data_IF_663832435533
#
_entry.id   IF_663832435533
#
_cell.length_a   1.000
_cell.length_b   1.000
_cell.length_c   1.000
_cell.angle_alpha   90.00
_cell.angle_beta   90.00
_cell.angle_gamma   90.00
#
_symmetry.space_group_name_H-M   'P 1'
#
loop_
_entity.id
_entity.type
_entity.pdbx_description
1 polymer ?
#
# COMPACT_ATOMS: atom_id res chain seq x y z
N UNK A 1 -13.37 -26.87 6.45
CA UNK A 1 -12.61 -25.43 6.20
C UNK A 1 -13.47 -24.04 5.88
N UNK A 2 -14.65 -24.72 5.27
CA UNK A 2 -14.99 -23.08 5.14
C UNK A 2 -15.42 -22.41 6.62
N UNK A 3 -15.66 -22.94 7.87
CA UNK A 3 -15.40 -22.19 9.46
C UNK A 3 -14.41 -21.88 9.95
N UNK A 4 -13.00 -21.92 8.91
CA UNK A 4 -12.00 -20.67 9.52
C UNK A 4 -12.18 -19.15 9.05
N UNK A 5 -12.50 -19.53 7.55
CA UNK A 5 -12.07 -17.89 6.96
C UNK A 5 -13.47 -17.53 7.65
N UNK A 6 -15.00 -18.22 8.34
CA UNK A 6 -16.09 -17.43 8.64
C UNK A 6 -15.94 -16.86 10.05
N UNK A 7 -14.61 -17.34 11.26
CA UNK A 7 -14.61 -16.42 12.21
C UNK A 7 -14.71 -14.79 12.26
N UNK A 8 -14.19 -14.37 11.17
CA UNK A 8 -13.69 -12.91 10.62
C UNK A 8 -14.83 -12.02 9.75
N UNK A 9 -16.48 -13.23 9.38
CA UNK A 9 -17.23 -12.65 8.33
C UNK A 9 -18.06 -11.69 9.40
N UNK A 10 -17.93 -12.49 10.83
CA UNK A 10 -19.03 -11.01 11.73
C UNK A 10 -18.15 -9.61 11.86
N UNK A 11 -17.28 -9.57 12.17
CA UNK A 11 -16.55 -8.62 12.28
C UNK A 11 -16.92 -7.74 11.00
N UNK A 12 -16.47 -8.28 10.11
CA UNK A 12 -16.53 -8.19 8.64
C UNK A 12 -18.39 -7.63 7.93
N UNK A 13 -19.21 -8.41 8.46
CA UNK A 13 -20.53 -8.01 8.17
C UNK A 13 -20.68 -6.63 9.00
N UNK A 14 -20.43 -6.52 10.42
CA UNK A 14 -20.77 -4.81 11.44
C UNK A 14 -20.19 -4.51 10.45
N UNK A 15 -18.73 -4.24 9.93
CA UNK A 15 -17.75 -3.25 9.35
C UNK A 15 -18.46 -2.79 7.98
N UNK A 16 -19.35 -3.59 7.17
CA UNK A 16 -20.17 -3.25 5.90
C UNK A 16 -20.90 -2.45 6.56
N UNK A 17 -21.98 -2.40 7.20
CA UNK A 17 -22.76 -1.16 7.71
C UNK A 17 -22.13 0.05 8.02
N UNK A 18 -20.61 0.60 7.98
CA UNK A 18 -20.54 1.61 8.03
C UNK A 18 -20.40 2.19 6.72
N UNK A 19 -20.57 1.46 5.54
CA UNK A 19 -20.83 2.13 4.42
C UNK A 19 -22.06 2.97 4.14
N UNK A 20 -23.84 2.68 4.57
CA UNK A 20 -24.86 2.99 4.13
C UNK A 20 -24.51 4.33 4.94
N UNK A 21 -23.66 4.16 6.68
CA UNK A 21 -23.69 5.02 8.14
C UNK A 21 -23.06 6.19 7.42
N UNK A 22 -21.46 5.98 6.55
CA UNK A 22 -21.06 7.21 6.09
C UNK A 22 -21.29 7.71 5.13
N UNK A 23 -22.06 7.50 4.07
CA UNK A 23 -23.07 8.39 3.05
C UNK A 23 -23.87 8.95 4.03
N UNK A 24 -24.89 8.54 5.36
CA UNK A 24 -25.82 9.07 5.89
C UNK A 24 -25.08 10.05 6.76
N UNK A 25 -23.76 10.18 7.38
CA UNK A 25 -23.16 10.54 8.43
C UNK A 25 -22.61 11.72 7.31
N UNK A 26 -22.64 11.76 6.06
CA UNK A 26 -21.72 12.84 5.13
C UNK A 26 -23.00 13.88 5.07
N UNK A 27 -24.37 13.46 5.01
CA UNK A 27 -25.44 14.08 4.69
C UNK A 27 -26.22 14.91 5.74
N UNK A 28 -26.01 14.15 7.32
CA UNK A 28 -27.12 14.42 8.04
C UNK A 28 -25.99 15.25 9.37
N UNK A 29 -24.79 15.02 9.29
CA UNK A 29 -23.62 15.11 10.34
C UNK A 29 -22.90 16.20 9.98
N UNK A 30 -23.08 17.35 10.54
CA UNK A 30 -22.09 18.85 10.14
C UNK A 30 -20.60 18.27 11.43
N UNK A 31 -20.12 17.18 11.46
CA UNK A 31 -19.08 16.90 11.97
C UNK A 31 -17.63 16.48 11.05
N UNK A 32 -16.71 16.56 10.51
CA UNK A 32 -15.68 16.08 9.77
C UNK A 32 -15.25 14.83 10.58
N UNK A 33 -14.91 15.21 12.34
CA UNK A 33 -14.54 14.00 12.54
C UNK A 33 -15.12 12.62 12.86
N UNK A 34 -16.70 12.74 12.74
CA UNK A 34 -17.56 11.50 12.94
C UNK A 34 -17.61 11.07 11.20
N UNK A 35 -18.01 11.84 9.91
CA UNK A 35 -17.71 11.57 9.30
C UNK A 35 -16.08 11.18 8.38
N UNK A 36 -15.31 11.14 8.82
CA UNK A 36 -13.88 11.03 8.73
C UNK A 36 -14.06 9.34 9.41
N UNK A 37 -13.98 9.67 10.36
CA UNK A 37 -14.14 8.08 10.77
C UNK A 37 -14.88 7.26 10.56
N UNK A 38 -16.26 7.34 10.02
CA UNK A 38 -16.83 6.61 9.14
C UNK A 38 -16.67 6.59 8.22
N UNK A 39 -15.98 6.92 7.18
CA UNK A 39 -15.65 6.77 5.74
C UNK A 39 -14.38 5.59 5.80
N UNK A 40 -13.48 6.02 7.00
CA UNK A 40 -12.35 5.03 7.62
C UNK A 40 -12.64 3.92 7.52
N UNK A 41 -13.76 3.30 8.50
CA UNK A 41 -14.38 2.45 8.77
C UNK A 41 -15.17 1.51 7.85
N UNK A 42 -15.86 2.28 6.71
CA UNK A 42 -16.38 2.02 5.33
C UNK A 42 -15.46 1.12 3.92
N UNK A 43 -13.98 2.08 4.48
CA UNK A 43 -13.04 1.66 3.31
C UNK A 43 -12.56 0.61 3.32
N UNK A 44 -12.20 -0.01 4.92
CA UNK A 44 -11.69 -1.57 5.59
C UNK A 44 -12.53 -2.39 4.49
N UNK A 45 -13.73 -2.52 4.67
CA UNK A 45 -14.23 -4.21 4.14
C UNK A 45 -14.71 -3.34 2.54
N UNK A 46 -14.52 -2.55 2.08
CA UNK A 46 -14.01 -2.52 0.99
C UNK A 46 -12.98 -2.80 0.31
N UNK A 47 -11.87 -2.06 0.82
CA UNK A 47 -10.19 -2.72 0.26
C UNK A 47 -10.65 -4.28 0.49
N UNK A 48 -11.30 -5.34 1.14
CA UNK A 48 -10.97 -6.51 1.18
C UNK A 48 -11.78 -7.27 0.14
N UNK A 49 -13.17 -6.33 0.22
CA UNK A 49 -14.05 -7.06 -1.41
C UNK A 49 -13.11 -6.77 -2.70
N UNK A 50 -12.38 -5.30 -2.52
CA UNK A 50 -11.39 -5.18 -3.64
C UNK A 50 -10.46 -6.72 -3.75
N UNK A 51 -9.47 -6.95 -2.84
CA UNK A 51 -8.61 -7.15 -2.70
C UNK A 51 -9.14 -8.89 -3.22
N UNK A 52 -10.32 -9.31 -2.54
CA UNK A 52 -10.58 -10.51 -3.06
C UNK A 52 -11.07 -10.42 -4.74
N UNK A 53 -11.52 -9.85 -4.90
CA UNK A 53 -12.26 -9.42 -6.27
C UNK A 53 -11.17 -10.17 -7.09
N UNK A 54 -10.04 -9.21 -7.43
CA UNK A 54 -8.57 -8.79 -8.02
C UNK A 54 -7.78 -10.26 -8.04
N UNK A 55 -8.02 -10.87 -6.87
CA UNK A 55 -7.77 -12.66 -6.49
C UNK A 55 -8.48 -13.21 -7.40
N UNK A 56 -9.51 -13.82 -7.38
CA UNK A 56 -10.73 -14.56 -7.86
C UNK A 56 -10.54 -14.17 -9.68
N UNK A 57 -10.03 -12.78 -9.97
CA UNK A 57 -9.75 -12.54 -11.32
C UNK A 57 -8.62 -12.97 -11.45
N UNK A 58 -7.30 -13.10 -10.59
CA UNK A 58 -6.36 -13.72 -10.95
C UNK A 58 -5.85 -14.81 -10.85
N UNK A 59 -7.09 -15.44 -10.46
CA UNK A 59 -6.81 -17.42 -10.25
C UNK A 59 -7.56 -17.68 -11.70
N UNK A 60 -8.21 -17.19 -12.81
CA UNK A 60 -9.04 -17.27 -13.65
C UNK A 60 -8.02 -16.75 -14.76
N UNK A 61 -7.06 -16.28 -14.63
CA UNK A 61 -5.91 -15.58 -16.14
C UNK A 61 -5.23 -15.92 -16.13
N UNK A 62 -3.92 -15.96 -17.15
CA UNK A 62 -2.87 -16.00 -17.29
C UNK A 62 -1.67 -15.02 -16.48
N UNK A 63 -0.83 -15.95 -15.74
CA UNK A 63 -0.08 -15.21 -15.40
C UNK A 63 0.12 -13.27 -15.60
N UNK A 64 0.44 -13.13 -16.96
CA UNK A 64 0.41 -12.07 -17.37
C UNK A 64 -0.66 -10.79 -16.77
N UNK A 65 -1.63 -11.37 -17.24
CA UNK A 65 -2.93 -10.14 -16.89
C UNK A 65 -2.74 -10.39 -15.13
N UNK A 66 -2.58 -11.55 -15.17
CA UNK A 66 -2.96 -11.72 -13.09
C UNK A 66 -2.19 -10.44 -12.48
N UNK A 67 -0.89 -10.31 -13.05
CA UNK A 67 0.33 -9.71 -12.69
C UNK A 67 -0.56 -8.44 -12.84
N UNK A 68 -0.86 -7.93 -13.63
CA UNK A 68 -0.94 -6.49 -14.34
C UNK A 68 -2.73 -6.31 -13.54
N UNK A 69 -3.89 -6.89 -13.11
CA UNK A 69 -5.25 -6.85 -12.57
C UNK A 69 -4.50 -6.76 -11.13
N UNK A 70 -3.44 -7.20 -10.40
CA UNK A 70 -3.16 -7.23 -9.35
C UNK A 70 -2.18 -5.67 -8.86
N UNK A 71 -1.81 -5.52 -9.94
CA UNK A 71 -0.82 -4.28 -9.61
C UNK A 71 -1.79 -3.15 -9.68
N UNK A 72 -2.81 -3.28 -10.50
CA UNK A 72 -3.70 -1.84 -10.79
C UNK A 72 -4.77 -1.86 -9.54
N UNK A 73 -5.22 -2.93 -9.71
CA UNK A 73 -6.69 -3.35 -8.38
C UNK A 73 -6.13 -3.22 -6.96
N UNK A 74 -4.81 -3.96 -6.82
CA UNK A 74 -4.17 -3.63 -5.45
C UNK A 74 -4.03 -2.36 -4.98
N UNK A 75 -3.51 -1.52 -5.29
CA UNK A 75 -3.30 -0.16 -5.39
C UNK A 75 -4.56 0.81 -5.28
N UNK A 76 -5.57 0.32 -5.80
CA UNK A 76 -6.81 1.33 -6.79
C UNK A 76 -7.99 1.95 -5.93
N UNK A 77 -7.63 1.65 -4.20
CA UNK A 77 -8.33 2.98 -3.22
C UNK A 77 -7.44 3.77 -2.91
N UNK A 78 -6.07 3.18 -2.87
CA UNK A 78 -5.12 4.30 -3.00
C UNK A 78 -4.94 5.49 -3.85
N UNK A 79 -5.04 4.58 -5.01
CA UNK A 79 -5.43 5.84 -6.39
C UNK A 79 -6.29 6.51 -6.42
N UNK A 80 -7.76 6.19 -6.03
CA UNK A 80 -8.91 6.92 -6.05
C UNK A 80 -8.61 8.15 -5.21
N UNK A 81 -7.93 7.83 -3.52
CA UNK A 81 -8.04 8.18 -2.79
C UNK A 81 -7.03 9.65 -2.26
N UNK A 82 -6.20 8.97 -3.14
CA UNK A 82 -5.05 10.35 -3.65
C UNK A 82 -5.00 10.99 -5.28
N UNK A 83 -6.05 10.43 -6.15
CA UNK A 83 -6.83 11.50 -7.13
C UNK A 83 -7.74 12.38 -6.10
N UNK A 84 -8.60 12.21 -5.46
CA UNK A 84 -9.54 13.41 -4.45
C UNK A 84 -8.94 14.03 -4.09
N UNK A 85 -7.86 13.45 -3.08
CA UNK A 85 -7.10 14.61 -2.82
C UNK A 85 -6.46 15.42 -3.15
N UNK A 86 -5.59 15.30 -4.67
CA UNK A 86 -4.98 16.40 -5.38
C UNK A 86 -6.16 16.84 -6.41
N UNK A 87 -7.74 16.64 -6.10
CA UNK A 87 -8.57 17.76 -6.73
C UNK A 87 -8.94 18.74 -5.83
N UNK A 88 -8.64 18.28 -4.15
CA UNK A 88 -8.73 19.37 -3.37
C UNK A 88 -7.58 19.97 -2.95
N UNK A 89 -6.76 20.16 -3.81
CA UNK A 89 -5.37 20.24 -3.75
C UNK A 89 -4.31 19.88 -2.28
N UNK A 90 -4.76 19.08 -2.10
CA UNK A 90 -4.57 17.99 -0.71
C UNK A 90 -2.69 17.50 -1.04
N UNK A 91 -2.00 17.84 -1.81
CA UNK A 91 -0.84 17.45 -2.78
C UNK A 91 -0.06 16.92 -1.45
N UNK A 92 -0.13 17.76 0.03
CA UNK A 92 0.75 17.14 0.99
C UNK A 92 0.33 16.23 1.69
N UNK A 93 -0.74 15.93 1.49
CA UNK A 93 -1.83 14.21 2.27
C UNK A 93 -1.27 13.42 1.08
N UNK A 94 -1.33 13.63 -0.21
CA UNK A 94 -0.67 12.58 -1.48
C UNK A 94 0.89 11.92 -1.03
N UNK A 95 1.79 13.35 -1.06
CA UNK A 95 2.96 12.81 -0.69
C UNK A 95 3.39 12.17 0.44
N UNK A 96 2.59 12.63 1.65
CA UNK A 96 3.02 11.72 3.00
C UNK A 96 1.95 9.91 2.69
N UNK A 97 0.93 10.16 1.96
CA UNK A 97 0.39 8.93 1.54
C UNK A 97 1.29 7.88 1.37
N UNK A 98 1.72 8.28 -0.09
CA UNK A 98 3.07 7.11 -0.90
C UNK A 98 4.40 7.41 0.44
N UNK A 99 4.87 8.09 0.77
CA UNK A 99 6.00 7.57 1.71
C UNK A 99 5.09 6.61 2.97
N UNK A 100 4.12 7.04 3.54
CA UNK A 100 3.53 6.38 4.47
C UNK A 100 3.21 4.66 3.97
N UNK A 101 2.71 4.48 3.15
CA UNK A 101 2.40 3.21 2.12
C UNK A 101 3.64 2.42 1.77
N UNK A 102 4.81 3.01 1.47
CA UNK A 102 6.33 1.81 1.96
C UNK A 102 6.53 1.95 3.09
N UNK A 103 6.27 2.77 3.68
CA UNK A 103 7.20 2.52 5.52
C UNK A 103 6.18 1.52 5.99
N UNK A 104 4.76 1.79 5.46
CA UNK A 104 3.69 0.99 6.15
C UNK A 104 3.72 -0.95 5.70
N UNK A 105 4.95 -1.04 4.30
CA UNK A 105 4.48 -2.13 3.84
C UNK A 105 5.84 -2.71 4.47
N UNK A 106 6.85 -2.59 4.58
CA UNK A 106 8.25 -2.99 4.69
C UNK A 106 8.56 -2.66 6.45
N UNK A 107 7.97 -1.85 7.32
CA UNK A 107 7.81 -1.67 8.25
C UNK A 107 6.76 -2.79 8.85
N UNK A 108 5.78 -2.05 9.19
CA UNK A 108 4.29 -2.29 9.70
C UNK A 108 3.99 -3.41 9.43
N UNK A 109 3.90 -3.76 7.80
CA UNK A 109 2.56 -5.28 7.28
C UNK A 109 3.93 -6.61 7.65
N UNK A 110 5.10 -6.01 7.24
CA UNK A 110 6.42 -7.31 7.36
C UNK A 110 6.88 -7.33 9.11
N UNK A 111 6.43 -6.13 9.76
CA UNK A 111 6.76 -6.54 11.04
C UNK A 111 5.65 -7.34 12.00
N UNK A 112 4.67 -6.70 11.59
CA UNK A 112 3.42 -7.53 12.13
C UNK A 112 3.13 -9.42 11.53
N UNK A 113 3.63 -9.49 10.55
CA UNK A 113 3.54 -11.03 10.00
C UNK A 113 4.68 -11.74 10.46
N UNK A 114 6.24 -10.75 11.05
CA UNK A 114 7.19 -11.94 11.93
C UNK A 114 7.06 -11.73 12.81
N UNK A 115 6.34 -10.80 14.15
CA UNK A 115 5.74 -11.11 15.02
C UNK A 115 4.88 -12.19 15.65
N UNK A 116 3.55 -11.82 14.70
CA UNK A 116 2.24 -12.68 14.45
C UNK A 116 2.79 -14.42 14.36
N UNK A 117 3.34 -14.26 13.17
CA UNK A 117 4.22 -15.92 12.78
C UNK A 117 5.12 -16.06 13.64
N UNK A 118 6.03 -15.75 14.58
CA UNK A 118 6.78 -15.82 15.55
C UNK A 118 6.61 -16.57 16.66
N UNK A 119 5.33 -15.47 16.99
CA UNK A 119 4.11 -16.06 18.27
C UNK A 119 4.11 -17.59 18.27
N UNK A 120 3.53 -18.22 16.81
CA UNK A 120 3.66 -19.81 16.42
C UNK A 120 4.84 -20.59 16.50
N UNK A 121 5.39 -19.46 15.67
CA UNK A 121 7.24 -20.84 15.12
C UNK A 121 7.99 -20.32 15.70
N UNK A 122 8.75 -20.71 16.32
CA UNK A 122 9.89 -19.99 17.17
C UNK A 122 11.13 -19.29 16.12
N UNK A 123 11.16 -20.37 14.88
CA UNK A 123 12.07 -19.40 13.77
C UNK A 123 11.09 -19.99 12.49
N UNK A 124 11.54 -18.84 11.69
CA UNK A 124 10.45 -19.36 10.49
C UNK A 124 11.89 -18.58 9.08
N UNK A 125 11.64 -19.89 8.82
CA UNK A 125 12.68 -19.64 6.86
C UNK A 125 11.88 -19.00 5.96
N UNK A 126 13.19 -18.11 5.27
CA UNK A 126 12.48 -18.08 3.82
C UNK A 126 13.47 -17.91 2.99
N UNK A 127 12.67 -18.00 1.15
CA UNK A 127 14.02 -17.99 0.43
C UNK A 127 14.63 -16.44 0.25
N UNK A 128 15.79 -16.43 1.25
CA UNK A 128 16.67 -15.19 0.81
C UNK A 128 17.02 -14.86 -0.91
N UNK A 129 17.24 -15.49 -1.78
CA UNK A 129 17.37 -15.29 -3.12
C UNK A 129 16.14 -14.84 -3.33
N UNK A 130 15.14 -14.96 -3.60
CA UNK A 130 13.89 -14.40 -3.98
C UNK A 130 13.57 -13.13 -2.98
N UNK A 131 13.87 -13.00 -2.02
CA UNK A 131 13.79 -12.14 -0.77
C UNK A 131 14.85 -10.67 -1.66
N UNK A 132 15.81 -11.17 -1.82
CA UNK A 132 17.25 -10.13 -1.96
C UNK A 132 16.88 -9.62 -3.80
N UNK A 133 16.52 -10.31 -4.45
CA UNK A 133 15.41 -9.34 -5.95
C UNK A 133 14.83 -8.54 -5.85
N UNK A 134 13.65 -8.87 -4.94
CA UNK A 134 13.03 -7.88 -4.26
C UNK A 134 13.51 -6.42 -3.54
N UNK A 135 14.32 -7.04 -2.27
CA UNK A 135 14.96 -5.87 -1.63
C UNK A 135 15.83 -5.06 -2.57
N UNK A 136 16.69 -5.74 -3.56
CA UNK A 136 17.81 -4.26 -4.53
C UNK A 136 16.57 -3.72 -5.46
N UNK A 137 15.55 -4.45 -5.99
CA UNK A 137 14.35 -3.26 -6.50
C UNK A 137 14.02 -2.53 -5.53
N UNK A 138 13.35 -2.63 -4.79
CA UNK A 138 13.21 -1.48 -3.49
C UNK A 138 14.24 -0.78 -3.12
N UNK A 139 15.40 -0.55 -3.20
CA UNK A 139 16.48 0.39 -3.35
C UNK A 139 16.54 1.28 -4.20
N UNK A 140 16.60 0.30 -5.36
CA UNK A 140 16.37 1.26 -6.56
C UNK A 140 14.98 2.31 -7.01
N UNK A 141 13.98 1.72 -6.53
CA UNK A 141 12.89 2.60 -6.24
C UNK A 141 12.80 3.62 -5.64
N UNK A 142 13.05 3.29 -4.37
CA UNK A 142 13.45 4.58 -3.04
C UNK A 142 13.91 5.64 -3.88
N UNK A 143 15.76 5.02 -4.30
CA UNK A 143 16.68 6.36 -4.54
C UNK A 143 15.57 7.20 -5.25
N UNK A 144 15.24 6.27 -6.63
CA UNK A 144 14.28 7.14 -8.07
C UNK A 144 13.31 8.37 -7.01
N UNK A 145 12.45 7.39 -6.26
CA UNK A 145 11.66 8.64 -5.38
C UNK A 145 11.90 9.94 -4.23
N UNK A 146 13.61 9.14 -4.11
CA UNK A 146 13.64 10.50 -2.82
C UNK A 146 14.59 11.40 -3.50
N UNK A 147 15.16 10.93 -5.28
CA UNK A 147 16.50 11.86 -5.70
C UNK A 147 15.69 13.57 -5.98
N UNK A 148 14.71 13.59 -6.18
CA UNK A 148 13.96 14.81 -6.53
C UNK A 148 13.87 15.19 -5.60
N UNK A 149 13.83 14.78 -4.06
CA UNK A 149 13.33 15.50 -3.14
C UNK A 149 14.81 16.18 -2.46
N UNK A 150 15.78 15.16 -2.75
CA UNK A 150 17.49 15.65 -2.22
C UNK A 150 17.87 17.03 -3.29
N UNK A 151 17.51 16.78 -5.04
CA UNK A 151 17.40 17.95 -5.19
C UNK A 151 17.46 19.33 -5.23
N UNK A 152 15.88 18.99 -4.48
CA UNK A 152 14.76 20.46 -4.03
C UNK A 152 15.22 20.71 -3.14
N UNK A 153 15.94 19.94 -1.92
CA UNK A 153 16.68 20.73 -0.57
C UNK A 153 17.56 21.19 -0.87
N UNK A 154 18.74 21.06 -1.77
CA UNK A 154 19.90 21.82 -2.31
C UNK A 154 19.97 22.66 -3.34
N UNK A 155 18.52 22.70 -3.96
CA UNK A 155 18.45 24.11 -4.60
C UNK A 155 16.89 24.60 -4.73
N UNK A 156 16.47 25.19 -3.09
CA UNK A 156 14.95 25.27 -3.15
C UNK A 156 14.36 26.10 -4.23
N UNK A 157 15.14 27.21 -4.68
CA UNK A 157 14.62 28.38 -5.67
C UNK A 157 14.67 27.67 -7.34
N UNK A 158 15.08 26.59 -7.29
CA UNK A 158 15.21 26.03 -8.77
C UNK A 158 14.20 26.14 -9.41
N UNK A 159 13.34 26.87 -10.40
CA UNK A 159 12.30 26.39 -11.27
C UNK A 159 12.20 24.93 -12.06
N UNK A 160 13.37 24.19 -11.63
CA UNK A 160 13.49 22.75 -12.49
C UNK A 160 12.53 21.31 -11.34
N UNK A 161 12.08 21.77 -10.64
CA UNK A 161 12.23 20.70 -9.36
C UNK A 161 10.79 20.39 -10.27
N UNK A 162 9.73 20.63 -10.78
CA UNK A 162 8.82 19.57 -11.36
C UNK A 162 9.04 19.04 -12.80
N UNK A 163 9.80 19.37 -13.57
CA UNK A 163 10.26 18.95 -14.72
C UNK A 163 10.99 17.94 -14.48
N UNK A 164 11.97 17.74 -13.37
CA UNK A 164 13.16 16.92 -12.86
C UNK A 164 11.63 15.81 -11.95
N UNK A 165 10.52 16.14 -11.67
CA UNK A 165 9.94 15.14 -10.75
C UNK A 165 9.36 14.57 -12.25
N UNK A 166 9.05 15.02 -13.12
CA UNK A 166 8.28 14.38 -14.21
C UNK A 166 9.03 13.24 -15.18
N UNK A 167 10.37 14.14 -15.43
CA UNK A 167 11.38 13.06 -16.47
C UNK A 167 11.24 11.47 -15.35
N UNK A 168 12.29 12.05 -13.78
CA UNK A 168 12.32 10.81 -12.72
C UNK A 168 11.09 9.72 -12.85
N UNK A 169 9.85 10.45 -12.93
CA UNK A 169 8.61 9.74 -12.88
C UNK A 169 8.29 9.02 -14.09
N UNK A 170 9.11 9.06 -15.38
CA UNK A 170 9.01 8.73 -16.13
C UNK A 170 10.08 7.37 -16.28
N UNK A 171 11.48 7.62 -15.65
CA UNK A 171 12.09 6.41 -15.67
C UNK A 171 11.77 5.52 -14.60
N UNK A 172 10.60 6.00 -14.22
CA UNK A 172 10.42 4.85 -12.68
C UNK A 172 9.65 4.20 -13.48
N UNK A 173 8.67 4.66 -14.13
CA UNK A 173 7.38 3.81 -14.59
C UNK A 173 7.83 2.86 -16.10
N UNK A 174 9.00 2.82 -16.51
CA UNK A 174 9.86 2.69 -17.81
C UNK A 174 10.28 1.24 -16.89
N UNK A 175 10.83 1.82 -15.76
CA UNK A 175 11.58 0.38 -14.90
C UNK A 175 10.51 -0.58 -14.35
N UNK A 176 9.51 0.02 -14.05
CA UNK A 176 8.13 -0.72 -13.94
C UNK A 176 7.91 -1.77 -14.76
N UNK A 177 7.55 -1.59 -16.10
CA UNK A 177 7.24 -2.15 -16.95
C UNK A 177 8.39 -3.13 -17.62
N UNK A 178 9.96 -2.68 -17.34
CA UNK A 178 10.69 -3.61 -17.50
C UNK A 178 11.07 -4.69 -16.21
N UNK A 179 10.50 -4.11 -14.94
CA UNK A 179 10.11 -5.39 -13.91
C UNK A 179 9.07 -6.10 -14.31
N UNK A 180 8.09 -5.55 -14.58
CA UNK A 180 6.88 -6.36 -14.95
C UNK A 180 7.06 -8.01 -16.18
N UNK A 181 7.79 -6.86 -16.90
CA UNK A 181 8.60 -8.33 -18.24
C UNK A 181 9.52 -8.80 -17.58
N UNK A 182 10.26 -8.55 -16.69
CA UNK A 182 11.10 -9.78 -16.16
C UNK A 182 10.96 -10.59 -15.57
N UNK A 183 9.67 -10.30 -14.29
CA UNK A 183 8.59 -11.01 -13.93
C UNK A 183 7.76 -12.07 -14.67
N UNK A 184 6.96 -11.27 -15.33
CA UNK A 184 5.99 -12.36 -16.04
C UNK A 184 6.27 -13.08 -17.59
N UNK A 185 7.69 -12.54 -17.99
CA UNK A 185 8.29 -13.32 -19.39
C UNK A 185 9.57 -13.93 -18.95
N UNK A 186 11.00 -12.94 -18.69
CA UNK A 186 11.59 -13.89 -19.00
C UNK A 186 12.40 -14.38 -17.83
N UNK A 187 12.09 -13.98 -16.67
CA UNK A 187 12.50 -15.09 -15.54
C UNK A 187 11.56 -15.18 -14.11
N UNK A 188 10.80 -15.83 -14.84
CA UNK A 188 9.28 -16.15 -13.85
C UNK A 188 9.62 -17.34 -13.09
N UNK A 189 11.05 -18.29 -13.42
CA UNK A 189 11.81 -18.87 -12.19
C UNK A 189 12.13 -18.64 -11.23
N UNK A 190 12.74 -17.31 -10.90
CA UNK A 190 13.04 -16.32 -10.26
C UNK A 190 11.93 -15.94 -9.21
N UNK A 191 10.63 -16.24 -9.53
CA UNK A 191 9.27 -15.82 -8.37
C UNK A 191 8.28 -17.15 -8.63
N UNK A 192 8.87 -18.31 -8.50
CA UNK A 192 8.26 -19.30 -8.62
C UNK A 192 7.70 -19.64 -6.99
N UNK A 193 8.24 -19.00 -6.06
CA UNK A 193 7.59 -18.88 -5.22
C UNK A 193 6.15 -18.78 -5.22
N UNK A 194 5.79 -17.58 -6.20
CA UNK A 194 4.47 -17.31 -6.94
C UNK A 194 3.45 -18.31 -7.17
N UNK A 195 3.95 -19.55 -7.89
CA UNK A 195 3.49 -20.17 -8.90
C UNK A 195 3.38 -21.87 -7.47
N UNK A 196 4.31 -21.29 -5.90
CA UNK A 196 3.76 -21.98 -5.29
C UNK A 196 2.71 -21.58 -4.52
N UNK A 197 2.45 -20.06 -4.75
CA UNK A 197 1.25 -19.56 -3.66
C UNK A 197 -0.18 -20.05 -5.05
N UNK A 198 0.23 -19.82 -6.40
CA UNK A 198 -0.78 -20.40 -7.12
C UNK A 198 -1.11 -21.67 -6.85
N UNK A 199 -0.52 -22.74 -6.75
CA UNK A 199 -0.66 -24.14 -7.16
C UNK A 199 -1.45 -24.26 -5.27
N UNK A 200 -1.25 -23.90 -4.34
CA UNK A 200 -1.77 -23.97 -3.02
C UNK A 200 -2.93 -23.11 -2.71
N UNK A 201 -3.32 -22.19 -4.08
CA UNK A 201 -4.97 -20.92 -3.90
C UNK A 201 -5.74 -22.23 -3.94
N UNK A 202 -6.56 -22.09 -3.24
CA UNK A 202 -7.83 -22.64 -3.96
C UNK A 202 -8.75 -22.61 -5.29
N UNK A 203 -9.38 -23.33 -5.54
CA UNK A 203 -9.86 -23.32 -7.20
C UNK A 203 -11.06 -21.69 -6.49
N UNK A 204 -10.96 -21.00 -7.68
CA UNK A 204 -11.46 -19.85 -7.55
C UNK A 204 -13.37 -20.47 -7.20
N UNK A 205 -13.92 -19.82 -6.26
CA UNK A 205 -15.19 -19.25 -5.78
C UNK A 205 -16.00 -18.68 -6.78
N UNK A 206 -16.00 -17.81 -7.69
CA UNK A 206 -16.40 -16.90 -8.52
C UNK A 206 -16.24 -17.26 -9.89
N UNK A 207 -17.52 -17.18 -10.46
CA UNK A 207 -17.27 -16.89 -11.87
C UNK A 207 -16.79 -16.00 -12.21
N UNK A 208 -16.00 -15.81 -13.63
CA UNK A 208 -15.26 -14.65 -14.02
C UNK A 208 -16.32 -13.37 -14.15
N UNK A 209 -17.55 -13.66 -14.84
CA UNK A 209 -18.05 -12.10 -14.28
C UNK A 209 -18.45 -12.01 -13.56
N UNK A 210 -18.96 -12.68 -12.29
CA UNK A 210 -19.07 -12.43 -11.06
C UNK A 210 -17.87 -11.45 -10.12
N UNK A 211 -16.34 -11.75 -10.48
CA UNK A 211 -15.69 -11.49 -9.86
C UNK A 211 -15.21 -10.04 -10.38
N UNK A 212 -15.53 -9.85 -12.22
CA UNK A 212 -15.57 -8.63 -12.61
C UNK A 212 -16.57 -7.51 -12.03
N UNK A 213 -18.27 -7.97 -11.96
CA UNK A 213 -18.71 -7.27 -11.10
C UNK A 213 -18.63 -6.64 -10.25
N UNK A 214 -18.26 -7.75 -9.17
CA UNK A 214 -18.13 -7.42 -7.54
C UNK A 214 -16.80 -6.52 -7.95
N UNK A 215 -15.87 -6.48 -8.61
CA UNK A 215 -14.74 -5.59 -8.45
C UNK A 215 -15.11 -4.14 -8.95
N UNK A 216 -15.73 -4.05 -9.82
CA UNK A 216 -16.66 -2.84 -10.39
C UNK A 216 -17.71 -2.16 -9.55
N UNK A 217 -18.15 -3.10 -9.05
CA UNK A 217 -19.46 -2.27 -7.72
C UNK A 217 -18.24 -1.86 -6.67
N UNK A 218 -17.98 -2.82 -6.09
CA UNK A 218 -16.65 -2.48 -5.13
C UNK A 218 -16.06 -1.09 -5.78
N UNK A 219 -15.29 -1.35 -6.44
CA UNK A 219 -14.82 0.58 -6.97
C UNK A 219 -15.28 1.26 -6.67
N UNK A 220 -16.35 1.35 -7.70
CA UNK A 220 -18.02 2.71 -7.56
C UNK A 220 -18.47 3.10 -5.88
N UNK A 221 -18.00 1.71 -4.98
CA UNK A 221 -18.73 2.06 -3.77
C UNK A 221 -17.14 2.91 -3.12
N UNK A 222 -16.04 2.28 -3.03
CA UNK A 222 -14.65 2.88 -2.79
C UNK A 222 -14.41 4.35 -3.18
N UNK A 223 -15.04 4.91 -4.51
CA UNK A 223 -15.07 6.27 -4.76
C UNK A 223 -16.05 6.93 -4.17
N UNK A 224 -16.88 6.48 -3.56
CA UNK A 224 -18.16 7.56 -2.76
C UNK A 224 -17.26 7.22 -1.57
N UNK A 225 -17.06 6.62 -0.76
CA UNK A 225 -16.61 6.39 0.53
C UNK A 225 -14.86 7.42 0.46
N UNK A 226 -14.23 7.58 -0.29
CA UNK A 226 -12.89 8.34 -0.74
C UNK A 226 -13.30 9.63 -0.85
N UNK A 227 -14.50 10.17 -1.73
CA UNK A 227 -14.51 11.22 -1.78
C UNK A 227 -14.95 12.19 -0.54
N UNK A 228 -15.96 11.14 0.20
CA UNK A 228 -16.34 11.76 1.66
C UNK A 228 -15.49 11.77 2.76
N UNK A 229 -14.38 10.78 2.68
CA UNK A 229 -13.03 10.45 3.20
C UNK A 229 -12.13 11.74 3.08
N UNK A 230 -11.77 12.44 1.94
CA UNK A 230 -11.09 13.48 1.64
C UNK A 230 -11.65 15.01 1.97
N UNK A 231 -13.12 15.04 2.00
CA UNK A 231 -13.98 16.11 2.17
C UNK A 231 -13.62 16.45 3.83
N UNK A 232 -13.55 15.26 4.57
CA UNK A 232 -13.44 15.42 5.74
C UNK A 232 -12.22 15.48 6.60
N UNK A 233 -11.44 14.92 6.06
CA UNK A 233 -9.71 15.43 5.78
C UNK A 233 -9.39 16.92 6.56
N UNK A 234 -9.60 17.80 6.12
CA UNK A 234 -9.03 19.10 6.63
C UNK A 234 -10.06 19.81 8.02
N UNK A 235 -10.95 19.37 7.82
CA UNK A 235 -12.04 19.38 9.10
C UNK A 235 -11.56 18.54 10.36
N UNK A 236 -11.43 17.25 9.92
CA UNK A 236 -10.49 16.35 11.27
C UNK A 236 -9.71 16.93 11.70
N UNK A 237 -8.45 17.45 10.82
CA UNK A 237 -6.73 17.70 10.88
C UNK A 237 -7.13 18.92 11.97
N UNK A 238 -7.94 20.26 11.74
CA UNK A 238 -8.06 20.85 12.59
C UNK A 238 -8.72 20.89 13.76
N UNK A 239 -9.61 20.00 13.69
CA UNK A 239 -10.79 19.67 15.03
C UNK A 239 -9.53 18.80 16.01
N UNK A 240 -8.84 17.33 15.51
CA UNK A 240 -8.25 17.10 16.59
C UNK A 240 -6.50 17.28 16.48
N UNK A 241 -6.04 18.48 15.92
CA UNK A 241 -5.09 19.33 15.54
C UNK A 241 -3.91 17.98 15.36
N UNK A 242 -4.51 17.22 14.18
CA UNK A 242 -3.36 16.81 13.87
C UNK A 242 -2.67 17.19 12.45
N UNK A 243 -1.41 17.01 11.91
CA UNK A 243 -0.91 17.75 10.49
C UNK A 243 -1.35 16.41 9.30
N UNK A 244 -1.41 17.48 7.82
CA UNK A 244 -1.69 17.07 7.15
C UNK A 244 -1.08 15.46 6.58
N UNK A 245 0.40 15.83 6.74
CA UNK A 245 1.29 14.84 7.11
C UNK A 245 1.09 13.74 7.96
N UNK A 246 0.86 13.78 8.85
CA UNK A 246 0.41 12.67 9.48
C UNK A 246 -1.26 11.74 9.72
N UNK A 247 -1.96 12.27 8.80
CA UNK A 247 -3.05 11.54 8.16
C UNK A 247 -2.57 11.02 6.86
N UNK A 248 -1.63 11.44 6.21
CA UNK A 248 -1.06 10.99 4.90
C UNK A 248 -0.29 9.44 5.37
N UNK A 249 0.66 9.70 6.22
CA UNK A 249 1.67 9.00 6.10
C UNK A 249 1.20 7.87 7.51
N UNK A 250 0.52 8.09 8.27
CA UNK A 250 -0.59 7.10 9.22
C UNK A 250 -1.62 6.57 8.81
N UNK A 251 -2.82 7.54 8.49
CA UNK A 251 -4.13 6.79 8.52
C UNK A 251 -3.93 6.60 6.95
N UNK A 252 -4.31 7.34 6.26
CA UNK A 252 -4.75 6.71 4.50
C UNK A 252 -3.66 5.58 4.01
N UNK A 253 -2.21 5.76 4.70
CA UNK A 253 -1.58 4.55 4.00
C UNK A 253 -1.62 3.21 5.18
N UNK A 254 -2.15 3.35 6.34
CA UNK A 254 -2.68 2.06 7.03
C UNK A 254 -3.81 1.88 6.44
N UNK A 255 -5.18 2.35 6.14
CA UNK A 255 -6.31 2.24 5.88
C UNK A 255 -6.48 1.38 4.04
N UNK A 256 -5.73 2.36 3.20
CA UNK A 256 -5.78 2.10 1.75
C UNK A 256 -5.19 0.51 1.46
N UNK A 257 -4.17 -0.04 2.32
CA UNK A 257 -3.68 -1.31 2.20
C UNK A 257 -3.99 -2.38 3.06
N UNK A 258 -5.27 -1.96 3.91
CA UNK A 258 -5.19 -3.04 4.85
C UNK A 258 -5.35 -4.40 4.87
N UNK A 259 -5.88 -4.46 3.60
CA UNK A 259 -6.45 -5.88 3.04
C UNK A 259 -5.35 -7.00 2.63
N UNK A 260 -4.01 -6.04 2.30
CA UNK A 260 -2.68 -6.75 1.50
C UNK A 260 -2.04 -7.54 3.20
N UNK A 261 -2.18 -6.29 4.19
CA UNK A 261 -1.85 -6.73 5.42
C UNK A 261 -2.27 -7.80 6.11
N UNK A 262 -3.78 -7.76 6.25
CA UNK A 262 -4.27 -8.98 6.80
C UNK A 262 -3.94 -10.05 6.18
N UNK A 263 -3.91 -10.32 4.91
CA UNK A 263 -3.52 -11.89 3.97
C UNK A 263 -2.04 -11.63 4.23
N UNK A 264 -1.24 -10.72 4.12
CA UNK A 264 0.48 -11.26 4.63
C UNK A 264 1.07 -11.65 5.94
N UNK A 265 -0.33 -11.22 7.08
CA UNK A 265 0.01 -12.20 8.49
C UNK A 265 -0.51 -13.60 8.64
N UNK A 266 -1.32 -13.51 7.82
CA UNK A 266 -2.55 -14.84 7.52
C UNK A 266 -1.37 -15.48 7.26
N UNK A 267 -0.83 -15.62 5.94
CA UNK A 267 0.70 -16.52 5.66
C UNK A 267 1.60 -16.80 6.52
N UNK A 268 2.00 -15.68 6.92
CA UNK A 268 2.97 -16.26 8.31
C UNK A 268 2.71 -16.84 9.95
N UNK A 269 1.05 -16.96 9.66
CA UNK A 269 0.77 -17.82 10.46
C UNK A 269 1.03 -19.14 10.10
N UNK A 270 0.42 -19.05 8.75
CA UNK A 270 0.85 -20.43 8.04
C UNK A 270 2.28 -21.21 7.60
N UNK A 271 3.14 -20.18 8.14
CA UNK A 271 4.26 -20.73 8.33
C UNK A 271 5.37 -20.45 6.48
N UNK A 272 4.17 -19.76 5.94
CA UNK A 272 4.61 -19.46 4.86
C UNK A 272 4.90 -17.50 4.80
N UNK A 273 6.74 -17.59 5.41
CA UNK A 273 6.85 -16.18 5.63
C UNK A 273 7.65 -14.90 4.73
N UNK A 274 8.26 -16.28 3.53
CA UNK A 274 8.17 -16.02 2.33
C UNK A 274 7.39 -14.93 1.48
N UNK A 275 6.50 -15.52 1.55
CA UNK A 275 4.58 -15.18 0.68
C UNK A 275 4.73 -13.43 1.69
N UNK A 276 4.97 -13.40 2.98
CA UNK A 276 4.54 -12.27 3.94
C UNK A 276 5.83 -11.58 3.18
N UNK A 277 6.67 -11.45 3.13
CA UNK A 277 7.45 -10.79 2.81
C UNK A 277 7.79 -10.10 1.02
N UNK A 278 7.20 -11.20 0.28
CA UNK A 278 7.05 -10.77 -1.06
C UNK A 278 5.82 -9.40 -1.47
N UNK A 279 4.81 -10.27 -0.35
CA UNK A 279 3.64 -9.20 -0.58
C UNK A 279 3.98 -7.78 -0.06
N UNK A 280 4.79 -8.06 0.79
CA UNK A 280 5.42 -6.59 1.61
C UNK A 280 5.95 -5.66 0.51
N UNK A 281 7.06 -6.56 0.31
CA UNK A 281 8.15 -5.30 -0.68
C UNK A 281 7.69 -4.97 -1.71
N UNK A 282 6.87 -6.11 -2.80
CA UNK A 282 6.26 -6.21 -3.58
C UNK A 282 5.32 -4.71 -3.89
N UNK A 283 4.34 -4.53 -2.56
CA UNK A 283 3.56 -3.70 -2.64
C UNK A 283 4.11 -1.97 -2.07
N UNK A 284 5.31 -2.04 -1.83
CA UNK A 284 5.71 -0.78 -1.35
C UNK A 284 6.90 -0.53 -3.04
N UNK A 285 7.00 -1.98 -3.68
CA UNK A 285 7.98 -1.94 -4.90
C UNK A 285 6.63 -0.71 -6.25
N UNK A 286 5.53 -1.56 -5.69
CA UNK A 286 4.44 -0.68 -6.65
C UNK A 286 4.27 0.51 -6.40
N UNK A 287 4.31 1.10 -5.75
CA UNK A 287 4.04 2.39 -4.66
C UNK A 287 4.89 3.29 -5.27
N UNK A 288 6.20 2.70 -5.14
CA UNK A 288 7.22 3.75 -6.10
C UNK A 288 7.83 3.88 -7.28
N UNK A 289 7.55 2.47 -7.85
CA UNK A 289 7.62 2.52 -8.99
C UNK A 289 6.30 2.64 -10.20
N UNK A 290 5.04 2.77 -9.77
CA UNK A 290 4.17 2.63 -9.94
C UNK A 290 2.97 3.58 -9.94
N UNK A 291 2.81 3.52 -8.42
CA UNK A 291 2.01 4.65 -8.08
C UNK A 291 2.00 5.98 -8.10
N UNK A 292 3.36 6.05 -7.26
CA UNK A 292 3.94 7.38 -7.50
C UNK A 292 4.24 8.32 -9.03
N UNK A 293 4.60 7.96 -9.58
CA UNK A 293 4.82 8.08 -11.52
C UNK A 293 3.41 8.22 -11.97
N UNK A 294 2.57 7.62 -11.61
CA UNK A 294 0.92 7.46 -12.52
C UNK A 294 0.87 8.77 -11.86
N UNK A 295 0.66 9.22 -10.41
CA UNK A 295 0.30 9.95 -9.44
C UNK A 295 1.09 12.03 -10.29
N UNK A 296 1.99 11.86 -10.29
CA UNK A 296 3.34 12.43 -11.02
C UNK A 296 2.50 12.92 -12.80
N UNK A 297 2.59 11.85 -13.49
CA UNK A 297 1.73 12.28 -14.95
C UNK A 297 0.68 12.81 -15.16
N UNK A 298 -0.35 11.83 -14.16
CA UNK A 298 -1.79 12.46 -13.94
C UNK A 298 -1.71 13.71 -13.35
N UNK A 299 -1.20 14.23 -12.53
CA UNK A 299 -0.95 15.84 -12.39
C UNK A 299 -0.48 16.43 -13.47
N UNK A 300 0.20 16.16 -14.34
CA UNK A 300 0.56 16.95 -15.12
C UNK A 300 -0.73 16.90 -16.38
N UNK A 301 -1.31 15.99 -16.47
CA UNK A 301 -2.39 16.11 -17.38
C UNK A 301 -3.49 17.53 -16.88
N UNK A 302 -3.69 17.09 -15.25
CA UNK A 302 -4.73 17.64 -14.75
C UNK A 302 -4.37 18.94 -14.56
N UNK A 303 -3.25 19.48 -13.90
CA UNK A 303 -3.03 20.64 -13.21
C UNK A 303 -2.88 20.32 -11.72
N UNK A 304 -2.81 19.09 -11.30
CA UNK A 304 -2.58 19.00 -9.95
C UNK A 304 -1.55 19.55 -8.91
N UNK A 305 -0.16 19.91 -9.83
CA UNK A 305 1.04 20.39 -8.90
C UNK A 305 1.69 18.97 -8.27
N UNK A 306 0.95 18.24 -8.12
CA UNK A 306 2.01 16.79 -7.19
C UNK A 306 3.06 16.65 -7.83
N UNK A 307 4.52 16.54 -7.04
CA UNK A 307 5.88 16.42 -7.46
C UNK A 307 6.40 15.22 -6.38
N UNK A 308 7.59 14.41 -6.82
CA UNK A 308 8.77 13.68 -5.88
C UNK A 308 8.94 14.42 -4.84
N UNK A 309 8.59 15.56 -4.34
CA UNK A 309 8.88 16.36 -3.30
C UNK A 309 8.66 16.10 -1.66
N UNK A 310 9.26 15.06 -1.20
CA UNK A 310 8.79 14.63 0.07
C UNK A 310 9.84 15.85 1.08
N UNK A 311 9.63 15.38 2.30
CA UNK A 311 10.11 15.94 3.05
C UNK A 311 11.21 15.86 4.00
N UNK A 312 12.40 16.24 4.30
CA UNK A 312 13.48 15.56 4.63
C UNK A 312 13.45 14.84 5.70
N UNK A 313 12.24 14.25 6.67
CA UNK A 313 12.20 13.47 7.66
C UNK A 313 11.22 12.62 6.80
N UNK A 314 10.57 12.47 5.97
CA UNK A 314 10.03 11.18 5.05
C UNK A 314 11.09 10.50 4.16
N UNK A 315 12.30 11.46 3.30
CA UNK A 315 13.39 10.89 2.73
C UNK A 315 14.16 10.14 3.45
N UNK A 316 14.75 10.36 4.83
CA UNK A 316 15.69 9.68 6.05
C UNK A 316 14.58 8.60 6.35
N UNK A 317 13.41 8.56 6.60
CA UNK A 317 12.75 7.51 7.23
C UNK A 317 12.67 6.32 6.15
N UNK A 318 12.51 6.58 5.14
CA UNK A 318 12.40 5.70 4.18
C UNK A 318 13.47 4.95 3.75
N UNK A 319 14.42 5.78 3.51
CA UNK A 319 16.19 5.11 3.36
C UNK A 319 16.62 4.23 4.65
N UNK A 320 16.21 4.41 5.65
CA UNK A 320 16.78 3.75 6.99
C UNK A 320 15.73 2.45 6.55
N UNK A 321 14.32 2.84 6.95
CA UNK A 321 13.31 1.66 6.30
C UNK A 321 13.96 0.67 5.13
N UNK A 322 14.57 0.80 4.40
CA UNK A 322 14.91 0.16 3.20
C UNK A 322 16.04 -0.40 3.59
N UNK A 323 16.80 0.12 4.03
CA UNK A 323 17.94 -0.37 5.07
C UNK A 323 17.95 -1.48 5.99
N UNK A 324 17.39 -1.05 7.13
CA UNK A 324 16.61 -1.88 7.75
C UNK A 324 16.49 -2.92 7.46
N UNK A 325 15.15 -3.62 6.06
CA UNK A 325 14.62 -4.44 5.04
C UNK A 325 15.47 -5.49 4.43
N UNK A 326 16.25 -3.91 3.99
CA UNK A 326 17.15 -5.33 3.10
C UNK A 326 18.09 -5.97 4.17
N UNK A 327 18.72 -5.57 5.11
CA UNK A 327 19.78 -6.74 6.03
C UNK A 327 18.64 -7.88 6.53
N UNK A 328 17.29 -7.11 6.82
CA UNK A 328 16.43 -8.64 7.42
C UNK A 328 16.42 -9.90 6.65
N UNK A 329 16.26 -9.28 5.04
CA UNK A 329 15.68 -10.03 3.90
C UNK A 329 17.32 -11.01 3.31
N UNK A 330 18.30 -10.87 3.96
CA UNK A 330 19.94 -11.58 3.85
C UNK A 330 19.99 -12.41 4.39
N UNK A 331 18.99 -12.32 5.70
CA UNK A 331 19.76 -13.31 6.98
C UNK A 331 18.92 -14.91 6.79
N UNK A 332 17.78 -14.99 5.43
CA UNK A 332 16.85 -16.30 5.48
C UNK A 332 16.20 -16.91 6.73
N UNK A 333 16.32 -15.87 7.64
CA UNK A 333 15.47 -16.84 9.11
C UNK A 333 15.03 -15.40 10.04
N UNK A 334 13.80 -15.41 10.27
CA UNK A 334 13.12 -14.27 11.08
C UNK A 334 12.72 -14.84 12.53
N UNK A 335 12.61 -14.27 13.29
CA UNK A 335 12.04 -14.63 14.93
C UNK A 335 11.28 -13.54 15.43
N UNK A 336 10.29 -13.86 16.49
CA UNK A 336 9.30 -13.17 17.00
C UNK A 336 9.77 -11.15 17.38
N UNK A 337 11.05 -11.66 18.19
CA UNK A 337 11.70 -9.95 18.37
C UNK A 337 11.77 -9.19 16.93
N UNK A 338 12.94 -9.62 16.04
CA UNK A 338 12.72 -9.26 14.98
C UNK A 338 11.52 -7.81 14.38
N UNK A 339 10.25 -9.21 14.44
CA UNK A 339 8.94 -8.63 14.09
C UNK A 339 8.74 -7.40 14.76
N UNK A 340 8.71 -7.09 16.20
CA UNK A 340 8.38 -6.05 17.37
C UNK A 340 9.17 -5.14 17.10
N UNK A 341 10.38 -5.62 16.61
CA UNK A 341 11.87 -4.33 16.27
C UNK A 341 11.18 -3.59 15.10
N UNK A 342 10.93 -3.88 14.28
CA UNK A 342 10.21 -3.43 12.82
C UNK A 342 8.94 -2.48 13.50
N UNK A 343 8.01 -3.13 13.93
CA UNK A 343 7.30 -2.35 14.68
C UNK A 343 7.47 -1.47 15.22
N UNK A 344 8.24 -1.10 16.01
CA UNK A 344 9.15 -0.36 16.95
C UNK A 344 9.69 1.09 16.21
N UNK A 345 10.52 0.51 14.87
CA UNK A 345 10.96 1.84 14.41
C UNK A 345 9.47 2.19 13.75
N UNK A 346 8.77 1.34 12.78
CA UNK A 346 7.78 2.02 12.24
C UNK A 346 6.52 3.23 13.37
N UNK A 347 6.51 2.75 14.39
CA UNK A 347 5.66 3.49 15.32
C UNK A 347 6.64 4.45 16.15
N UNK A 348 7.81 4.49 15.93
CA UNK A 348 8.43 6.08 16.64
C UNK A 348 8.25 6.48 15.55
N UNK A 349 8.73 6.77 14.33
CA UNK A 349 8.19 7.26 13.08
C UNK A 349 6.99 7.96 12.78
N UNK A 350 6.03 7.17 13.39
CA UNK A 350 5.12 7.52 13.17
C UNK A 350 4.39 8.59 14.31
N UNK A 351 5.04 8.53 15.73
CA UNK A 351 4.97 9.47 16.96
C UNK A 351 5.75 10.55 16.26
N UNK A 352 6.66 11.02 15.68
CA UNK A 352 6.93 12.03 15.15
C UNK A 352 6.38 12.74 13.94
N UNK A 353 5.76 12.23 13.73
CA UNK A 353 5.14 12.53 11.99
C UNK A 353 3.68 12.91 12.69
N UNK A 354 3.22 12.58 14.23
CA UNK A 354 2.36 13.62 14.83
C UNK A 354 2.71 14.65 14.45
N UNK A 355 4.17 15.20 15.25
CA UNK A 355 4.44 16.49 15.51
C UNK A 355 4.76 17.58 14.22
N UNK A 356 4.85 16.87 12.91
CA UNK A 356 6.00 17.01 11.87
C UNK A 356 4.47 17.42 10.98
#
# INVERSE_FOLDING_TARGET
MLNRYLRIEKIFLWMLLFIPLSALAAFLIDNPVIQFTTAILAIIPIARIVGFATNEIALQTNPTISGLVSATFGNIIELIVAVFALQRGLVRVVQASVVGSILGNILLLIGMSVFVGGLRHKYQRFNNKAANVSSTMLIIAVVGVTIPSVYAFTNPASTHIPLLSDAVALVLAAVYIGGLFFSLCTHRDLFDASDEIRATRPKSLLSKKAAYTILLLATLVATVESDILVDAIQGTALDLGMTQTFIGVVLIAIITNIAEKASAVQFAIQNKLDISLEIGMSSAIQIALFVAPLLVLASQLFGFGFTLVFSMFEVVSILLAVMIINHLAADGVCNWLEGIQLMSVYTIIAIVFYFV
#
